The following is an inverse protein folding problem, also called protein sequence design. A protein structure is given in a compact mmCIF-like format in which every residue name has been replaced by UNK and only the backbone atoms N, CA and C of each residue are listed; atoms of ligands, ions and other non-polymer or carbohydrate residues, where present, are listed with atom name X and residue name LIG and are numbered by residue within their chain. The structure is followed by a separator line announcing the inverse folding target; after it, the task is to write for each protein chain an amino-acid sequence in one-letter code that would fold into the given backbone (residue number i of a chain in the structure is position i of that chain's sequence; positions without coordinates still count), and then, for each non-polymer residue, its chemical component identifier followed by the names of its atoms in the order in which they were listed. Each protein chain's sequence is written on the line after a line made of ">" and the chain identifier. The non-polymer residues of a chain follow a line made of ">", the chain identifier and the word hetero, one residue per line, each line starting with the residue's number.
data_IF_265282531757
#
_entry.id   IF_265282531757
#
_cell.length_a   1.000
_cell.length_b   1.000
_cell.length_c   1.000
_cell.angle_alpha   90.00
_cell.angle_beta   90.00
_cell.angle_gamma   90.00
#
_symmetry.space_group_name_H-M   'P 1'
#
loop_
_entity.id
_entity.type
_entity.pdbx_description
1 polymer ?
#
# COMPACT_ATOMS: atom_id res chain seq x y z
N UNK A 1 -26.29 2.80 -11.76
CA UNK A 1 -24.86 3.14 -11.32
C UNK A 1 -23.75 2.75 -12.01
N UNK A 2 -23.13 3.88 -12.04
CA UNK A 2 -21.87 3.59 -12.52
C UNK A 2 -20.72 2.75 -12.01
N UNK A 3 -20.60 1.42 -12.46
CA UNK A 3 -19.53 0.28 -12.16
C UNK A 3 -18.36 1.21 -11.96
N UNK A 4 -17.49 1.19 -10.62
CA UNK A 4 -16.38 1.99 -10.60
C UNK A 4 -15.46 0.66 -10.95
N UNK A 5 -14.42 1.29 -11.97
CA UNK A 5 -13.01 0.66 -12.63
C UNK A 5 -11.76 -0.14 -11.29
N UNK A 6 -11.54 -0.92 -11.21
CA UNK A 6 -10.45 -1.70 -10.67
C UNK A 6 -9.58 -0.63 -9.83
N UNK A 7 -9.15 0.05 -10.46
CA UNK A 7 -7.77 1.32 -10.67
C UNK A 7 -8.64 2.46 -9.47
N UNK A 8 -9.99 2.57 -9.73
CA UNK A 8 -11.02 3.65 -8.77
C UNK A 8 -11.07 2.92 -7.92
N UNK A 9 -11.40 1.72 -7.22
CA UNK A 9 -11.74 1.24 -6.09
C UNK A 9 -10.23 1.18 -5.50
N UNK A 10 -9.54 0.54 -5.81
CA UNK A 10 -7.52 1.01 -5.22
C UNK A 10 -7.16 2.17 -5.16
N UNK A 11 -7.80 3.03 -5.72
CA UNK A 11 -7.75 4.49 -5.29
C UNK A 11 -8.03 4.86 -4.40
N UNK A 12 -9.39 4.65 -4.32
CA UNK A 12 -10.27 4.61 -3.11
C UNK A 12 -10.20 4.02 -1.64
N UNK A 13 -9.04 3.07 -2.01
CA UNK A 13 -8.63 2.26 -0.51
C UNK A 13 -7.57 2.94 -0.32
N UNK A 14 -6.50 3.10 -0.95
CA UNK A 14 -5.51 3.85 -0.56
C UNK A 14 -5.56 5.08 -0.18
N UNK A 15 -7.01 5.50 -0.26
CA UNK A 15 -6.96 7.20 0.19
C UNK A 15 -7.63 6.96 1.83
N UNK A 16 -7.70 5.65 2.12
CA UNK A 16 -8.42 5.39 3.21
C UNK A 16 -7.00 5.20 4.37
N UNK A 17 -5.57 4.75 3.52
CA UNK A 17 -4.50 4.45 4.21
C UNK A 17 -4.27 5.74 4.69
N UNK A 18 -3.30 5.91 6.21
CA UNK A 18 -3.52 7.20 7.13
C UNK A 18 -1.87 7.08 7.11
N UNK A 19 -1.16 7.84 7.25
CA UNK A 19 0.21 7.90 7.72
C UNK A 19 0.45 7.45 9.25
N UNK A 20 1.44 6.59 9.26
CA UNK A 20 1.74 5.48 10.66
C UNK A 20 1.82 6.58 11.53
N UNK A 21 1.69 6.12 13.33
CA UNK A 21 1.64 7.19 13.97
C UNK A 21 3.50 7.41 14.09
N UNK A 22 3.83 8.57 14.06
CA UNK A 22 5.39 8.85 14.54
C UNK A 22 6.16 7.90 15.95
N UNK A 23 6.92 7.41 15.97
CA UNK A 23 7.44 6.48 17.29
C UNK A 23 8.59 7.44 17.64
N UNK A 24 8.68 7.82 18.57
CA UNK A 24 9.42 8.30 19.47
C UNK A 24 10.05 7.98 20.30
N UNK A 25 11.88 7.41 20.11
CA UNK A 25 12.07 7.45 21.47
C UNK A 25 13.42 7.75 21.44
N UNK A 26 13.87 8.78 22.43
CA UNK A 26 14.87 9.14 23.15
C UNK A 26 15.16 8.00 23.99
N UNK A 27 16.35 8.31 24.56
CA UNK A 27 17.65 8.93 25.26
C UNK A 27 18.27 8.37 25.52
N UNK A 28 19.63 8.01 25.07
CA UNK A 28 20.53 7.99 26.56
C UNK A 28 22.52 7.81 25.62
N UNK A 29 23.00 8.25 26.60
CA UNK A 29 24.87 8.04 26.37
C UNK A 29 25.32 7.12 25.78
N UNK A 30 24.20 5.59 25.43
CA UNK A 30 24.50 4.43 25.31
C UNK A 30 23.49 3.94 23.83
N UNK A 31 22.88 4.17 23.87
CA UNK A 31 21.85 3.45 22.62
C UNK A 31 20.49 4.00 22.87
N UNK A 32 19.38 4.49 22.59
CA UNK A 32 17.65 4.80 22.74
C UNK A 32 17.75 5.43 21.43
N UNK A 33 16.63 4.98 20.46
CA UNK A 33 16.65 5.72 19.70
C UNK A 33 15.17 4.93 18.95
N UNK A 34 14.44 5.83 18.60
CA UNK A 34 13.99 5.59 17.07
C UNK A 34 13.12 7.04 16.88
N UNK A 35 13.36 7.59 16.37
CA UNK A 35 12.62 9.24 15.95
C UNK A 35 12.27 9.20 14.59
N UNK A 36 11.20 8.35 14.25
CA UNK A 36 10.32 8.50 13.19
C UNK A 36 9.58 9.49 13.10
N UNK A 37 9.68 10.96 12.70
CA UNK A 37 9.36 11.83 12.76
C UNK A 37 8.01 12.05 11.81
N UNK A 38 6.93 12.96 12.12
CA UNK A 38 6.17 12.93 11.29
C UNK A 38 5.76 13.32 9.90
N UNK A 39 6.91 14.09 9.42
CA UNK A 39 7.29 13.66 8.09
C UNK A 39 7.84 12.26 7.35
N UNK A 40 8.60 11.81 8.57
CA UNK A 40 8.96 10.54 7.76
C UNK A 40 7.33 9.34 7.49
N UNK A 41 6.64 9.53 8.23
CA UNK A 41 5.17 8.58 8.25
C UNK A 41 4.68 8.74 6.99
N UNK A 42 4.44 10.32 6.99
CA UNK A 42 4.43 10.68 5.83
C UNK A 42 4.90 10.41 4.37
N UNK A 43 6.27 10.50 4.19
CA UNK A 43 6.72 10.10 3.51
C UNK A 43 6.60 8.76 2.92
N UNK A 44 6.58 7.52 4.16
CA UNK A 44 6.53 6.24 3.87
C UNK A 44 5.33 6.18 3.49
N UNK A 45 3.80 6.73 3.61
CA UNK A 45 2.88 6.23 3.11
C UNK A 45 2.69 7.33 1.59
N UNK A 46 3.57 7.72 1.22
CA UNK A 46 3.63 8.31 -0.31
C UNK A 46 3.73 7.33 -1.15
N UNK A 47 5.15 6.74 -0.01
CA UNK A 47 6.19 5.40 -1.11
C UNK A 47 5.28 4.21 -1.06
N UNK A 48 4.64 4.03 0.03
CA UNK A 48 3.81 2.69 0.00
C UNK A 48 2.67 3.08 -0.57
N UNK A 49 1.93 3.45 -0.90
CA UNK A 49 0.87 3.99 -1.98
C UNK A 49 1.60 4.43 -2.69
N UNK A 50 2.80 4.46 -3.72
CA UNK A 50 2.97 4.50 -4.90
C UNK A 50 4.18 2.59 -5.42
N UNK A 51 4.32 2.37 -4.56
CA UNK A 51 4.93 0.99 -4.28
C UNK A 51 3.58 -0.02 -4.24
N UNK A 52 1.99 0.47 -4.15
CA UNK A 52 1.08 -0.60 -4.20
C UNK A 52 0.64 -0.75 -5.71
N UNK A 53 0.45 0.81 -5.93
CA UNK A 53 0.31 0.63 -7.46
C UNK A 53 1.04 0.37 -8.69
N UNK A 54 2.33 0.50 -8.46
CA UNK A 54 3.40 -0.55 -9.53
C UNK A 54 3.42 -1.86 -9.52
N UNK A 55 3.39 -2.62 -8.23
CA UNK A 55 2.79 -3.83 -7.40
C UNK A 55 1.04 -4.23 -8.17
N UNK A 56 0.44 -3.39 -8.21
CA UNK A 56 -0.91 -4.11 -8.80
C UNK A 56 -0.94 -3.94 -10.53
N UNK A 57 0.08 -2.50 -10.66
CA UNK A 57 0.37 -2.64 -12.59
C UNK A 57 0.54 -3.82 -13.24
N UNK A 58 2.09 -3.98 -12.37
CA UNK A 58 3.21 -5.38 -12.49
C UNK A 58 2.36 -6.70 -12.33
N UNK A 59 1.62 -6.98 -11.51
CA UNK A 59 0.73 -8.55 -10.92
C UNK A 59 0.02 -7.90 -11.82
N UNK A 60 -0.76 -7.27 -12.31
CA UNK A 60 -2.36 -7.62 -13.52
C UNK A 60 -1.52 -7.89 -15.09
N UNK A 61 -0.61 -7.22 -15.30
CA UNK A 61 0.38 -7.12 -16.41
C UNK A 61 1.25 -9.07 -16.85
N UNK A 62 1.63 -9.49 -15.70
CA UNK A 62 2.08 -10.61 -15.37
C UNK A 62 1.39 -11.53 -15.67
N UNK A 63 0.13 -11.08 -14.58
CA UNK A 63 -1.58 -12.38 -15.41
C UNK A 63 -1.57 -12.45 -16.73
N UNK A 64 -1.96 -11.59 -17.14
CA UNK A 64 -2.36 -11.40 -18.56
C UNK A 64 -0.77 -12.26 -19.24
N UNK A 65 0.28 -11.46 -19.65
CA UNK A 65 0.73 -11.73 -20.37
C UNK A 65 1.33 -13.63 -20.32
N UNK A 66 1.90 -13.65 -18.88
CA UNK A 66 2.78 -14.94 -18.49
C UNK A 66 1.77 -15.82 -18.09
N UNK A 67 0.45 -15.64 -17.22
CA UNK A 67 -0.89 -16.53 -17.08
C UNK A 67 -2.19 -16.52 -18.05
N UNK A 68 -2.17 -15.87 -19.20
CA UNK A 68 -3.30 -16.23 -20.07
C UNK A 68 -4.47 -15.05 -19.42
N UNK A 69 -4.46 -15.47 -18.23
CA UNK A 69 -5.83 -13.92 -17.71
C UNK A 69 -6.29 -13.18 -18.53
N UNK A 70 -7.58 -13.13 -18.69
CA UNK A 70 -8.29 -12.21 -18.82
C UNK A 70 -7.92 -10.68 -18.37
N UNK A 71 -8.02 -9.74 -18.84
CA UNK A 71 -7.47 -8.35 -17.83
C UNK A 71 -8.67 -8.05 -16.91
N UNK A 72 -9.94 -8.49 -17.00
CA UNK A 72 -10.55 -8.29 -15.91
C UNK A 72 -10.36 -9.48 -14.29
N UNK A 73 -10.08 -10.16 -14.63
CA UNK A 73 -9.52 -11.66 -13.85
C UNK A 73 -7.91 -11.36 -13.40
N UNK A 74 -7.33 -10.84 -14.25
CA UNK A 74 -6.29 -9.64 -13.69
C UNK A 74 -5.98 -8.80 -12.70
N UNK A 75 -7.31 -8.25 -13.11
CA UNK A 75 -7.12 -6.55 -12.20
C UNK A 75 -7.44 -7.67 -11.00
N UNK A 76 -9.21 -7.95 -10.90
CA UNK A 76 -9.43 -8.33 -9.67
C UNK A 76 -8.04 -8.96 -8.61
N UNK A 77 -7.58 -10.02 -9.57
CA UNK A 77 -6.51 -11.06 -8.54
C UNK A 77 -5.73 -9.89 -8.15
N UNK A 78 -4.80 -9.10 -8.89
CA UNK A 78 -4.07 -7.74 -8.63
C UNK A 78 -4.73 -6.92 -7.03
N UNK A 79 -6.08 -7.06 -7.51
CA UNK A 79 -6.64 -5.94 -6.13
C UNK A 79 -6.69 -6.88 -4.79
N UNK A 80 -7.01 -7.97 -4.80
CA UNK A 80 -7.19 -8.78 -4.10
C UNK A 80 -5.62 -8.81 -2.72
N UNK A 81 -4.48 -9.14 -3.95
CA UNK A 81 -3.29 -8.98 -3.41
C UNK A 81 -2.88 -7.46 -2.74
N UNK A 82 -3.64 -6.41 -3.43
CA UNK A 82 -3.21 -4.99 -2.81
C UNK A 82 -4.06 -4.81 -1.56
N UNK A 83 -5.44 -4.94 -1.62
CA UNK A 83 -6.21 -5.14 -0.21
C UNK A 83 -5.43 -6.19 0.67
N UNK A 84 -4.70 -6.94 0.70
CA UNK A 84 -3.99 -7.93 1.80
C UNK A 84 -2.36 -7.19 2.21
N UNK A 85 -2.14 -6.06 1.49
CA UNK A 85 -0.71 -5.11 1.27
C UNK A 85 -1.49 -4.12 2.29
N UNK A 86 -2.23 -3.51 2.03
CA UNK A 86 -3.21 -2.16 2.43
C UNK A 86 -3.73 -2.54 3.97
N UNK A 87 -4.58 -3.83 4.13
CA UNK A 87 -4.53 -4.93 5.25
C UNK A 87 -3.41 -4.67 6.28
N UNK A 88 -2.21 -5.26 5.76
CA UNK A 88 -1.09 -4.71 6.49
C UNK A 88 -0.56 -3.74 7.06
N UNK A 89 -0.41 -2.95 6.37
CA UNK A 89 -0.29 -1.28 6.16
C UNK A 89 -1.21 -0.73 7.42
N UNK A 90 -2.33 -1.11 7.67
CA UNK A 90 -3.56 -0.69 8.64
C UNK A 90 -2.92 -1.61 9.87
N UNK A 91 -2.38 -2.82 10.02
CA UNK A 91 -2.22 -3.37 11.39
C UNK A 91 -0.95 -3.47 11.70
N UNK A 92 0.04 -2.89 10.79
CA UNK A 92 1.17 -2.92 11.36
C UNK A 92 1.66 -1.70 12.33
N UNK A 93 0.75 -1.15 12.88
CA UNK A 93 0.64 -0.09 14.01
C UNK A 93 -0.86 -0.18 14.66
N UNK A 94 -1.34 -1.45 14.98
CA UNK A 94 -2.42 -1.46 15.36
C UNK A 94 -1.82 -1.80 17.21
#
# INVERSE_FOLDING_TARGET
>A
MKTKSTLQILNAELNTCKANAPREKVMVAGGWFIKETAEQTKKDLKEFKAFVKEKFRQQASDLVVYFGHSRQKAEAAALETARSRIKCWKEAKA
#
